data_IF_736964372215
#
_entry.id   IF_736964372215
#
_cell.length_a   1.000
_cell.length_b   1.000
_cell.length_c   1.000
_cell.angle_alpha   90.00
_cell.angle_beta   90.00
_cell.angle_gamma   90.00
#
_symmetry.space_group_name_H-M   'P 1'
#
loop_
_entity.id
_entity.type
_entity.pdbx_description
1 polymer ?
#
# COMPACT_ATOMS: atom_id res chain seq x y z
N UNK A 1 23.72 3.93 13.09
CA UNK A 1 24.67 3.63 11.57
C UNK A 1 24.08 2.90 10.57
N UNK A 2 23.25 1.74 10.82
CA UNK A 2 22.64 1.18 9.98
C UNK A 2 21.34 1.93 9.72
N UNK A 3 20.44 1.69 11.21
CA UNK A 3 19.15 2.78 11.13
C UNK A 3 19.13 3.72 10.96
N UNK A 4 19.85 4.70 10.76
CA UNK A 4 20.00 6.08 10.11
C UNK A 4 20.04 5.88 9.07
N UNK A 5 20.98 4.96 8.08
CA UNK A 5 20.73 5.16 6.52
C UNK A 5 19.38 4.77 6.00
N UNK A 6 18.95 3.77 7.07
CA UNK A 6 17.39 3.38 6.61
C UNK A 6 16.55 4.43 6.52
N UNK A 7 16.68 5.39 8.01
CA UNK A 7 15.94 6.65 8.02
C UNK A 7 15.68 7.42 7.14
N UNK A 8 17.40 7.89 6.60
CA UNK A 8 17.57 9.09 5.61
C UNK A 8 16.82 8.55 4.46
N UNK A 9 17.17 7.04 3.76
CA UNK A 9 16.40 6.70 2.72
C UNK A 9 14.91 6.32 2.53
N UNK A 10 14.45 6.18 3.70
CA UNK A 10 12.95 6.18 4.03
C UNK A 10 12.56 7.54 3.66
N UNK A 11 12.75 8.34 4.30
CA UNK A 11 12.38 9.83 4.40
C UNK A 11 12.90 10.21 2.81
N UNK A 12 13.62 10.11 2.07
CA UNK A 12 13.56 10.36 0.66
C UNK A 12 12.81 9.69 -0.42
N UNK A 13 12.61 8.54 0.10
CA UNK A 13 11.55 7.83 -0.92
C UNK A 13 9.70 8.62 -0.57
N UNK A 14 10.01 8.38 0.34
CA UNK A 14 8.71 9.32 0.83
C UNK A 14 8.13 10.44 0.14
N UNK A 15 9.27 11.69 -0.34
CA UNK A 15 9.39 12.81 -0.37
C UNK A 15 9.11 13.04 -1.78
N UNK A 16 9.81 12.02 -2.61
CA UNK A 16 9.45 11.59 -3.96
C UNK A 16 8.34 10.76 -4.16
N UNK A 17 8.21 10.14 -3.48
CA UNK A 17 6.56 9.90 -3.50
C UNK A 17 5.05 10.63 -3.46
N UNK A 18 5.57 11.30 -2.66
CA UNK A 18 4.48 13.11 -1.95
C UNK A 18 4.34 13.56 -3.47
N UNK A 19 5.64 13.86 -3.94
CA UNK A 19 5.89 15.14 -5.09
C UNK A 19 4.57 14.61 -6.33
N UNK A 20 5.41 12.86 -6.61
CA UNK A 20 4.52 12.52 -8.05
C UNK A 20 3.42 11.95 -7.38
N UNK A 21 2.93 12.16 -6.18
CA UNK A 21 1.44 11.18 -5.88
C UNK A 21 0.59 12.17 -6.02
N UNK A 22 1.13 13.73 -5.45
CA UNK A 22 0.21 15.53 -5.78
C UNK A 22 0.40 15.12 -7.35
N UNK A 23 1.25 15.30 -8.24
CA UNK A 23 1.07 15.62 -9.50
C UNK A 23 -0.20 14.82 -9.90
N UNK A 24 -0.10 13.59 -9.65
CA UNK A 24 -1.34 12.59 -10.26
C UNK A 24 -2.11 12.66 -9.88
N UNK A 25 -2.44 13.00 -8.61
CA UNK A 25 -3.78 13.44 -7.77
C UNK A 25 -4.54 14.52 -8.43
N UNK A 26 -3.83 15.92 -8.44
CA UNK A 26 -4.13 16.42 -9.21
C UNK A 26 -4.52 16.11 -10.74
N UNK A 27 -3.67 15.56 -11.54
CA UNK A 27 -4.35 14.91 -12.61
C UNK A 27 -5.50 14.63 -12.76
N UNK A 28 -5.70 13.65 -11.93
CA UNK A 28 -6.84 12.53 -11.77
C UNK A 28 -8.15 13.22 -11.72
N UNK A 29 -7.68 13.80 -10.79
CA UNK A 29 -8.74 15.41 -10.17
C UNK A 29 -9.18 16.06 -11.34
N UNK A 30 -8.44 16.80 -11.85
CA UNK A 30 -8.88 17.19 -12.83
C UNK A 30 -9.06 16.37 -14.34
N UNK A 31 -9.00 15.35 -14.20
CA UNK A 31 -9.23 14.42 -15.94
C UNK A 31 -10.42 13.75 -15.32
N UNK A 32 -11.24 13.55 -14.27
CA UNK A 32 -12.61 13.13 -13.58
C UNK A 32 -13.50 14.02 -13.90
N UNK A 33 -13.15 15.34 -13.40
CA UNK A 33 -13.85 16.52 -13.31
C UNK A 33 -14.47 16.84 -14.98
N UNK A 34 -13.23 16.89 -16.05
CA UNK A 34 -13.58 16.89 -17.31
C UNK A 34 -14.25 15.81 -17.78
N UNK A 35 -14.22 14.41 -17.47
CA UNK A 35 -15.12 13.31 -17.90
C UNK A 35 -16.52 13.15 -17.46
N UNK A 36 -16.54 14.03 -15.85
CA UNK A 36 -18.19 13.74 -15.53
C UNK A 36 -18.84 15.52 -16.15
N UNK A 37 -17.88 16.53 -16.85
CA UNK A 37 -18.30 17.03 -17.51
C UNK A 37 -18.82 16.93 -19.20
N UNK A 38 -18.09 16.01 -19.62
CA UNK A 38 -18.41 15.68 -20.69
C UNK A 38 -19.91 14.91 -20.79
N UNK A 39 -19.96 13.54 -19.91
CA UNK A 39 -21.24 12.70 -20.07
C UNK A 39 -22.06 13.72 -19.47
N UNK A 40 -22.18 14.88 -18.69
CA UNK A 40 -23.74 15.77 -18.40
C UNK A 40 -23.86 16.33 -19.82
N UNK A 41 -23.04 16.81 -20.70
CA UNK A 41 -22.98 17.40 -21.85
C UNK A 41 -24.30 16.59 -22.79
N UNK A 42 -23.82 15.33 -22.76
CA UNK A 42 -23.94 14.21 -23.48
C UNK A 42 -25.17 14.01 -23.28
N UNK A 43 -25.34 13.63 -21.89
CA UNK A 43 -26.64 12.83 -21.47
C UNK A 43 -27.87 14.26 -21.74
N UNK A 44 -27.41 15.47 -21.73
CA UNK A 44 -28.58 16.70 -22.12
C UNK A 44 -28.64 16.60 -23.39
N UNK A 45 -28.13 16.55 -24.28
CA UNK A 45 -28.20 15.92 -25.74
C UNK A 45 -28.85 14.94 -26.19
N UNK A 46 -28.52 13.82 -25.39
CA UNK A 46 -29.76 12.94 -25.53
C UNK A 46 -31.14 13.09 -25.02
N UNK A 47 -31.23 13.62 -24.04
CA UNK A 47 -32.57 13.78 -23.76
C UNK A 47 -33.24 15.06 -24.21
N UNK A 48 -32.57 15.97 -24.71
CA UNK A 48 -33.47 16.48 -25.51
C UNK A 48 -34.04 16.16 -27.30
N UNK A 49 -33.18 14.81 -27.53
CA UNK A 49 -33.98 14.05 -28.85
C UNK A 49 -34.65 12.93 -28.29
N UNK A 50 -35.00 12.68 -27.12
CA UNK A 50 -35.57 11.60 -26.39
C UNK A 50 -37.18 12.39 -26.34
N UNK A 51 -38.17 11.62 -27.17
CA UNK A 51 -39.86 11.92 -26.65
C UNK A 51 -40.37 11.25 -26.33
N UNK A 52 -40.40 11.30 -24.32
CA UNK A 52 -40.61 10.39 -23.66
C UNK A 52 -40.38 8.56 -23.31
N UNK A 53 -40.43 8.61 -21.84
CA UNK A 53 -39.27 7.92 -20.95
C UNK A 53 -37.82 8.04 -20.57
N UNK A 54 -38.14 9.60 -19.71
CA UNK A 54 -36.50 9.98 -18.82
C UNK A 54 -36.08 8.68 -17.65
N UNK A 55 -36.88 8.15 -17.20
CA UNK A 55 -36.50 7.53 -16.10
C UNK A 55 -35.36 6.47 -16.91
N UNK A 56 -35.33 6.33 -17.53
CA UNK A 56 -34.44 4.55 -17.92
C UNK A 56 -32.99 5.17 -18.59
N UNK A 57 -32.95 6.43 -19.38
CA UNK A 57 -32.04 7.77 -19.38
C UNK A 57 -31.55 7.59 -18.27
N UNK A 58 -31.88 8.50 -17.59
CA UNK A 58 -31.57 8.70 -16.12
C UNK A 58 -30.73 7.78 -15.51
N UNK A 59 -31.25 6.75 -15.13
CA UNK A 59 -30.75 5.50 -14.78
C UNK A 59 -29.38 4.86 -15.62
N UNK A 60 -29.25 5.08 -16.48
CA UNK A 60 -28.09 4.62 -17.61
C UNK A 60 -27.03 5.89 -17.20
N UNK A 61 -27.49 7.09 -17.03
CA UNK A 61 -26.35 8.00 -16.92
C UNK A 61 -25.84 7.97 -15.29
N UNK A 62 -26.55 7.85 -14.27
CA UNK A 62 -26.26 7.57 -13.21
C UNK A 62 -25.38 6.10 -13.00
N UNK A 63 -25.71 5.22 -13.43
CA UNK A 63 -25.08 4.12 -13.75
C UNK A 63 -23.32 4.45 -14.50
N UNK A 64 -23.06 5.29 -15.49
CA UNK A 64 -22.24 6.01 -16.00
C UNK A 64 -21.17 6.59 -15.20
N UNK A 65 -22.03 7.46 -14.45
CA UNK A 65 -21.15 8.30 -14.03
C UNK A 65 -20.59 7.61 -12.31
N UNK A 66 -21.46 6.51 -12.07
CA UNK A 66 -20.71 5.65 -10.61
C UNK A 66 -19.98 5.20 -11.35
N UNK A 67 -19.43 4.61 -12.62
CA UNK A 67 -18.44 3.50 -13.03
C UNK A 67 -17.48 4.43 -13.19
N UNK A 68 -17.87 6.04 -13.60
CA UNK A 68 -16.64 6.76 -13.98
C UNK A 68 -16.01 7.14 -12.25
N UNK A 69 -16.30 7.31 -11.48
CA UNK A 69 -16.34 7.44 -10.12
C UNK A 69 -15.03 6.40 -9.86
N UNK A 70 -15.62 4.94 -9.65
CA UNK A 70 -15.45 3.90 -9.68
C UNK A 70 -13.42 3.73 -10.19
N UNK A 71 -13.67 4.11 -11.35
CA UNK A 71 -12.26 4.27 -12.44
C UNK A 71 -11.50 4.81 -11.91
N UNK A 72 -11.85 6.31 -11.21
CA UNK A 72 -11.31 7.29 -10.59
C UNK A 72 -10.72 6.57 -9.34
N UNK A 73 -11.67 6.25 -8.28
CA UNK A 73 -11.12 5.46 -6.95
C UNK A 73 -10.37 4.40 -6.81
N UNK A 74 -10.24 3.60 -8.22
CA UNK A 74 -8.93 2.63 -8.48
C UNK A 74 -7.79 3.23 -9.22
N UNK A 75 -8.01 4.34 -9.94
CA UNK A 75 -6.66 4.84 -10.48
C UNK A 75 -5.65 5.25 -9.19
N UNK A 76 -6.20 5.92 -8.26
CA UNK A 76 -5.99 6.53 -7.04
C UNK A 76 -5.55 5.73 -5.93
N UNK A 77 -6.15 4.32 -5.74
CA UNK A 77 -5.94 3.49 -4.54
C UNK A 77 -4.44 3.43 -4.20
N UNK A 78 -3.54 3.53 -4.73
CA UNK A 78 -2.30 3.00 -4.59
C UNK A 78 -1.58 4.31 -3.77
N UNK A 79 -1.90 5.49 -3.96
CA UNK A 79 -1.77 6.63 -3.91
C UNK A 79 -2.44 6.96 -2.47
N UNK A 80 -3.62 6.10 -1.94
CA UNK A 80 -4.15 6.55 -0.55
C UNK A 80 -3.98 5.82 0.64
N UNK A 81 -3.05 6.65 1.87
CA UNK A 81 -2.32 6.24 2.55
C UNK A 81 -3.14 5.17 3.30
N UNK A 82 -2.65 4.00 3.85
CA UNK A 82 -3.77 2.82 4.59
C UNK A 82 -2.61 2.37 5.50
N UNK A 83 -3.14 0.83 5.87
CA UNK A 83 -1.98 0.27 6.72
C UNK A 83 -1.22 -0.67 5.79
N UNK A 84 -0.03 -0.50 6.42
CA UNK A 84 0.66 -2.11 6.00
C UNK A 84 0.29 -3.38 6.17
N UNK A 85 0.33 -4.00 5.24
CA UNK A 85 -0.42 -5.28 5.56
C UNK A 85 0.13 -6.02 6.51
N UNK A 86 -0.11 -6.80 7.54
CA UNK A 86 0.46 -7.62 8.57
C UNK A 86 1.45 -8.94 8.44
N UNK A 87 1.20 -9.44 7.25
CA UNK A 87 2.19 -10.29 6.53
C UNK A 87 3.41 -9.78 6.27
N UNK A 88 3.29 -8.22 6.14
CA UNK A 88 4.72 -7.72 5.45
C UNK A 88 5.73 -7.74 6.79
N UNK A 89 4.64 -7.41 8.20
CA UNK A 89 4.95 -6.95 9.67
C UNK A 89 5.89 -7.70 10.10
N UNK A 90 6.62 -7.57 10.72
CA UNK A 90 7.61 -8.10 11.91
C UNK A 90 6.53 -8.34 12.95
N UNK A 91 6.78 -9.72 13.66
CA UNK A 91 6.00 -10.00 14.51
C UNK A 91 6.40 -9.84 16.08
N UNK A 92 7.45 -8.98 16.09
CA UNK A 92 8.02 -7.97 17.60
C UNK A 92 7.61 -6.42 17.40
N UNK A 93 8.05 -5.92 16.65
CA UNK A 93 8.16 -4.55 16.00
C UNK A 93 7.00 -3.95 15.61
N UNK A 94 6.16 -5.01 14.91
CA UNK A 94 4.85 -4.19 14.58
C UNK A 94 5.22 -3.88 12.88
N UNK A 95 6.32 -3.10 12.79
CA UNK A 95 6.52 -2.54 11.62
C UNK A 95 7.13 -3.44 10.54
N UNK A 96 7.17 -2.98 9.47
CA UNK A 96 7.03 -4.06 7.91
C UNK A 96 8.71 -4.18 8.17
N UNK A 97 8.95 -5.14 7.31
CA UNK A 97 10.33 -5.96 7.35
C UNK A 97 11.47 -4.63 6.73
N UNK A 98 12.25 -4.94 7.11
CA UNK A 98 13.74 -4.67 6.32
C UNK A 98 14.46 -5.92 5.80
N UNK A 99 15.22 -6.78 7.04
CA UNK A 99 15.94 -7.47 6.85
C UNK A 99 14.94 -8.57 7.68
N UNK A 100 14.18 -9.41 6.87
CA UNK A 100 13.37 -10.06 7.64
C UNK A 100 14.42 -11.76 6.95
N UNK A 101 14.15 -12.24 8.77
CA UNK A 101 14.43 -13.94 8.92
C UNK A 101 13.73 -14.49 9.42
N UNK A 102 13.31 -15.91 8.48
CA UNK A 102 12.76 -17.00 9.08
C UNK A 102 13.35 -18.29 9.75
N UNK A 103 12.51 -18.72 10.49
CA UNK A 103 12.73 -19.52 11.30
C UNK A 103 12.22 -21.16 11.63
N UNK A 104 12.52 -22.09 11.69
CA UNK A 104 12.38 -23.31 11.57
C UNK A 104 10.64 -23.62 11.32
N UNK A 105 10.57 -22.56 12.83
CA UNK A 105 8.72 -22.82 13.17
C UNK A 105 7.73 -21.87 12.13
N UNK A 106 8.68 -21.42 10.73
CA UNK A 106 7.89 -20.93 10.03
C UNK A 106 7.88 -19.08 9.98
N UNK A 107 8.07 -19.04 11.10
CA UNK A 107 7.55 -17.38 11.45
C UNK A 107 8.50 -17.15 11.27
N UNK A 108 8.44 -15.32 10.63
CA UNK A 108 9.38 -14.92 10.10
C UNK A 108 9.74 -13.27 11.04
N UNK A 109 10.72 -13.09 11.61
CA UNK A 109 11.10 -11.66 12.23
C UNK A 109 12.35 -10.69 11.38
N UNK A 110 12.02 -9.62 12.15
CA UNK A 110 13.26 -8.86 11.56
C UNK A 110 14.58 -9.19 12.54
N UNK A 111 15.89 -9.13 11.63
CA UNK A 111 16.85 -9.62 12.13
C UNK A 111 17.38 -9.48 13.27
N UNK A 112 17.71 -8.08 13.19
CA UNK A 112 18.11 -7.36 14.92
C UNK A 112 17.02 -7.27 15.88
N UNK A 113 15.97 -7.54 15.68
CA UNK A 113 15.51 -7.37 16.94
C UNK A 113 15.90 -8.85 17.52
N UNK A 114 15.04 -10.25 16.68
CA UNK A 114 15.10 -11.72 16.88
C UNK A 114 16.18 -12.22 17.69
N UNK A 115 17.53 -11.58 17.08
CA UNK A 115 18.94 -11.36 17.59
C UNK A 115 19.14 -11.06 19.13
N UNK A 116 18.48 -9.95 19.23
CA UNK A 116 18.59 -8.98 20.86
C UNK A 116 17.65 -9.89 21.79
N UNK A 117 16.55 -10.56 21.21
CA UNK A 117 15.99 -11.44 21.82
C UNK A 117 16.74 -12.70 21.97
N UNK A 118 17.34 -12.98 21.54
CA UNK A 118 17.90 -14.69 21.66
C UNK A 118 19.05 -14.13 22.64
N UNK A 119 19.64 -12.91 22.49
CA UNK A 119 20.80 -12.61 23.33
C UNK A 119 19.96 -12.31 24.79
N UNK A 120 19.34 -11.59 25.04
CA UNK A 120 18.77 -10.91 26.23
C UNK A 120 17.86 -11.59 26.58
N UNK A 121 16.93 -12.30 26.38
CA UNK A 121 15.46 -12.80 27.21
C UNK A 121 15.82 -14.27 26.86
N UNK A 122 16.22 -14.82 25.80
CA UNK A 122 16.75 -16.40 26.02
C UNK A 122 16.51 -17.10 24.94
N UNK A 123 17.14 -18.07 24.30
CA UNK A 123 17.03 -19.27 23.12
C UNK A 123 15.83 -19.34 22.83
N UNK A 124 14.99 -19.22 22.51
CA UNK A 124 13.65 -19.67 22.29
C UNK A 124 12.89 -19.12 21.68
N UNK A 125 11.64 -19.66 20.72
CA UNK A 125 10.54 -18.58 19.77
C UNK A 125 10.08 -17.50 20.48
N UNK A 126 10.02 -16.17 20.22
CA UNK A 126 9.23 -15.33 21.52
C UNK A 126 7.22 -15.72 21.13
N UNK A 127 6.86 -16.56 19.88
CA UNK A 127 5.81 -17.10 20.03
C UNK A 127 5.46 -18.33 19.73
N UNK A 128 6.44 -19.40 19.96
CA UNK A 128 5.78 -21.04 20.07
C UNK A 128 6.56 -21.27 21.29
N UNK A 129 7.55 -20.75 21.71
CA UNK A 129 8.67 -20.72 23.35
C UNK A 129 9.26 -22.53 22.58
N UNK A 130 9.55 -22.79 21.69
CA UNK A 130 10.11 -23.41 20.74
C UNK A 130 11.71 -23.39 21.13
N UNK A 131 12.72 -24.10 21.46
CA UNK A 131 14.27 -23.66 21.76
C UNK A 131 14.74 -23.10 20.16
N UNK A 132 15.48 -22.28 20.29
CA UNK A 132 15.79 -21.33 18.72
C UNK A 132 17.40 -21.04 18.84
N UNK A 133 18.37 -21.00 18.59
CA UNK A 133 19.30 -20.13 17.91
C UNK A 133 20.12 -19.61 16.97
N UNK A 134 20.45 -18.96 17.33
CA UNK A 134 20.98 -18.51 16.22
C UNK A 134 21.11 -18.29 14.62
N UNK A 135 21.96 -19.56 14.82
CA UNK A 135 22.27 -20.36 13.39
C UNK A 135 21.13 -20.84 12.30
N UNK A 136 19.93 -20.97 13.22
CA UNK A 136 18.73 -21.74 12.64
C UNK A 136 18.12 -20.13 11.88
N UNK A 137 18.52 -18.92 12.13
CA UNK A 137 17.84 -17.99 11.47
C UNK A 137 18.07 -18.08 9.51
N UNK A 138 17.27 -17.79 9.35
CA UNK A 138 17.56 -17.94 7.56
C UNK A 138 17.38 -16.38 6.87
N UNK A 139 17.78 -16.00 6.24
CA UNK A 139 17.50 -14.57 5.52
C UNK A 139 16.30 -15.37 5.10
N UNK A 140 15.26 -14.35 4.84
CA UNK A 140 13.56 -14.42 4.57
C UNK A 140 13.76 -14.08 2.64
N UNK A 141 14.24 -14.00 1.77
CA UNK A 141 14.44 -13.41 0.65
C UNK A 141 13.12 -13.02 0.03
N UNK A 142 12.49 -14.06 -0.04
CA UNK A 142 10.91 -13.86 -0.56
C UNK A 142 10.01 -13.00 -0.14
N UNK A 143 10.00 -12.72 1.61
CA UNK A 143 9.39 -11.65 2.52
C UNK A 143 10.64 -10.38 1.86
N UNK A 144 11.22 -10.17 1.73
CA UNK A 144 12.39 -9.25 1.63
C UNK A 144 12.02 -8.24 -0.07
N UNK A 145 11.98 -9.12 -0.81
CA UNK A 145 11.25 -9.12 -2.18
C UNK A 145 10.07 -8.42 -2.35
N UNK A 146 9.02 -9.55 -1.43
CA UNK A 146 7.84 -8.92 -1.30
C UNK A 146 7.35 -8.07 -0.76
N UNK A 147 8.29 -7.20 0.14
CA UNK A 147 8.23 -5.67 0.87
C UNK A 147 8.53 -4.56 -0.08
N UNK A 148 9.39 -5.07 -0.68
CA UNK A 148 10.48 -3.99 -1.90
C UNK A 148 9.25 -3.94 -3.31
N UNK A 149 8.60 -4.63 -3.49
CA UNK A 149 7.20 -4.97 -4.56
C UNK A 149 6.13 -3.56 -3.73
N UNK A 150 6.31 -4.28 -2.71
CA UNK A 150 4.89 -3.82 -2.13
C UNK A 150 5.49 -1.99 -1.78
N UNK A 151 6.57 -1.39 -1.20
CA UNK A 151 6.94 -0.19 -1.57
C UNK A 151 7.28 0.74 -2.71
N UNK A 152 7.43 -0.07 -3.78
CA UNK A 152 8.10 0.59 -4.81
C UNK A 152 6.00 0.81 -5.46
N UNK A 153 4.71 0.00 -4.65
CA UNK A 153 3.55 0.35 -5.49
C UNK A 153 3.12 1.15 -4.36
N UNK A 154 3.42 0.97 -3.27
CA UNK A 154 3.22 1.93 -1.99
C UNK A 154 3.88 3.10 -1.48
N UNK A 155 4.25 3.76 -1.80
CA UNK A 155 5.59 4.86 -1.30
C UNK A 155 5.45 5.57 0.14
N UNK A 156 4.04 6.02 0.00
CA UNK A 156 3.67 6.57 1.38
C UNK A 156 3.69 5.15 2.72
N UNK A 157 4.23 3.98 2.55
CA UNK A 157 4.69 3.32 3.55
C UNK A 157 6.02 3.27 3.92
N UNK A 158 6.76 4.22 2.93
CA UNK A 158 8.36 4.60 3.54
C UNK A 158 7.77 5.24 5.31
N UNK A 159 6.63 5.74 4.86
CA UNK A 159 6.89 7.05 6.14
C UNK A 159 6.74 6.37 7.73
N UNK A 160 8.07 7.23 8.51
CA UNK A 160 8.49 6.67 9.99
C UNK A 160 7.97 7.91 11.14
N UNK A 161 7.20 7.33 11.37
CA UNK A 161 6.52 7.97 12.39
C UNK A 161 7.35 8.57 13.80
#
# INVERSE_FOLDING_TARGET
MIEEIWQELAKAKYLEWEDASNKRSWGLQSLKEACEQALKEQYVVDVSQMEGFTDEAENAHMEQLESLSLVFSKAAEADIPSEVPDYLCCKITLDIFRDPVIIPSGVTYERAVILDHLQKVGKFDPITREPLDEHQLVPNLAIKEAVGAFLDEHGWAYKTD
#
